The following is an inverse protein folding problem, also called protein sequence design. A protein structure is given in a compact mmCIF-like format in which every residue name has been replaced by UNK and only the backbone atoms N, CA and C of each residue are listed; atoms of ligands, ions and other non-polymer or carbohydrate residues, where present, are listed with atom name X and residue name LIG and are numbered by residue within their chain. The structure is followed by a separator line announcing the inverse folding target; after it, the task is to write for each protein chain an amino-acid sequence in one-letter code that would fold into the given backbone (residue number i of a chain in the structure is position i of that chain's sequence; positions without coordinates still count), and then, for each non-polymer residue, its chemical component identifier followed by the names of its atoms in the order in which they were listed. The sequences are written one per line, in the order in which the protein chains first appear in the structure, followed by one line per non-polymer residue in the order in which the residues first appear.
data_IF_755834666540
#
_entry.id   IF_755834666540
#
_cell.length_a   1.000
_cell.length_b   1.000
_cell.length_c   1.000
_cell.angle_alpha   90.00
_cell.angle_beta   90.00
_cell.angle_gamma   90.00
#
_symmetry.space_group_name_H-M   'P 1'
#
loop_
_entity.id
_entity.type
_entity.pdbx_description
1 polymer ?
#
# COMPACT_ATOMS: atom_id res chain seq x y z
N UNK A 1 -2.40 26.14 -18.05
CA UNK A 1 -2.14 25.28 -18.67
C UNK A 1 -0.26 25.67 -19.24
N UNK A 2 -0.46 26.73 -20.05
CA UNK A 2 0.51 27.35 -20.43
C UNK A 2 1.83 27.86 -19.49
N UNK A 3 1.21 28.15 -18.46
CA UNK A 3 2.26 28.51 -17.70
C UNK A 3 3.41 27.09 -16.77
N UNK A 4 2.82 26.23 -16.75
CA UNK A 4 3.34 25.26 -16.06
C UNK A 4 4.34 23.93 -17.17
N UNK A 5 4.33 24.33 -19.11
CA UNK A 5 5.01 23.71 -19.91
C UNK A 5 6.17 23.65 -19.70
N UNK A 6 6.82 24.47 -19.00
CA UNK A 6 8.58 24.37 -19.29
C UNK A 6 8.93 23.67 -18.19
N UNK A 7 8.07 23.56 -17.08
CA UNK A 7 8.48 22.86 -16.06
C UNK A 7 8.13 21.23 -16.31
N UNK A 8 7.13 20.92 -16.82
CA UNK A 8 6.71 19.36 -17.07
C UNK A 8 7.75 19.23 -18.47
N UNK A 9 8.11 20.10 -19.19
CA UNK A 9 9.13 19.86 -20.62
C UNK A 9 10.62 19.46 -19.85
N UNK A 10 11.01 19.96 -18.59
CA UNK A 10 12.03 19.90 -17.73
C UNK A 10 12.16 19.06 -17.77
N UNK A 11 11.15 18.16 -16.52
CA UNK A 11 10.89 16.85 -15.67
C UNK A 11 10.94 15.85 -16.83
N UNK A 12 10.69 16.01 -18.31
CA UNK A 12 10.89 14.80 -19.51
C UNK A 12 12.66 14.71 -19.50
N UNK A 13 13.29 15.76 -19.86
CA UNK A 13 14.58 15.70 -19.92
C UNK A 13 15.52 15.49 -18.78
N UNK A 14 15.63 16.27 -17.90
CA UNK A 14 16.23 16.04 -16.16
C UNK A 14 15.84 15.32 -15.32
N UNK A 15 16.96 14.70 -14.40
CA UNK A 15 16.28 14.14 -13.10
C UNK A 15 16.77 14.67 -12.16
N UNK A 16 17.95 15.53 -12.34
CA UNK A 16 18.86 15.90 -11.45
C UNK A 16 19.07 17.48 -11.86
N UNK A 17 19.42 18.34 -10.75
CA UNK A 17 19.49 18.00 -9.10
C UNK A 17 17.92 17.80 -8.57
N UNK A 18 18.48 17.30 -7.02
CA UNK A 18 17.10 17.04 -6.79
C UNK A 18 16.05 17.95 -6.20
N UNK A 19 16.75 19.13 -6.00
CA UNK A 19 15.74 20.73 -5.36
C UNK A 19 15.04 20.85 -6.55
N UNK A 20 16.01 20.99 -7.63
CA UNK A 20 15.30 21.34 -9.12
C UNK A 20 14.18 20.47 -9.44
N UNK A 21 14.43 18.92 -9.56
CA UNK A 21 13.00 18.08 -9.58
C UNK A 21 12.09 18.52 -8.92
N UNK A 22 12.37 18.56 -7.71
CA UNK A 22 11.13 19.02 -6.41
C UNK A 22 10.06 20.06 -6.84
N UNK A 23 11.20 21.75 -7.43
CA UNK A 23 10.57 22.89 -7.33
C UNK A 23 9.71 22.33 -9.13
N UNK A 24 10.40 21.94 -9.87
CA UNK A 24 9.41 21.77 -11.00
C UNK A 24 8.29 20.48 -10.84
N UNK A 25 8.63 19.91 -10.23
CA UNK A 25 7.34 18.94 -9.44
C UNK A 25 5.91 19.71 -9.50
N UNK A 26 6.65 20.26 -8.00
CA UNK A 26 5.84 21.19 -7.38
C UNK A 26 4.93 22.33 -8.33
N UNK A 27 5.84 22.96 -9.22
CA UNK A 27 4.98 23.96 -10.34
C UNK A 27 3.86 23.65 -11.23
N UNK A 28 4.37 22.23 -11.72
CA UNK A 28 3.50 21.05 -12.47
C UNK A 28 2.69 20.85 -11.96
N UNK A 29 1.93 20.81 -10.44
CA UNK A 29 0.91 19.76 -9.68
C UNK A 29 -0.45 19.97 -10.47
N UNK A 30 -0.57 21.29 -10.83
CA UNK A 30 -1.98 20.75 -11.25
C UNK A 30 -2.20 20.24 -12.30
N UNK A 31 -1.24 20.97 -13.41
CA UNK A 31 -1.41 20.11 -14.49
C UNK A 31 -1.33 18.29 -14.42
N UNK A 32 -0.30 17.89 -13.53
CA UNK A 32 0.27 16.30 -13.79
C UNK A 32 -1.31 15.97 -12.71
N UNK A 33 -1.91 16.56 -12.05
CA UNK A 33 -3.23 16.40 -11.33
C UNK A 33 -4.45 16.14 -12.05
N UNK A 34 -4.22 16.82 -13.20
CA UNK A 34 -5.75 17.15 -14.38
C UNK A 34 -5.48 15.97 -15.31
N UNK A 35 -4.42 16.21 -15.83
CA UNK A 35 -3.40 14.43 -16.44
C UNK A 35 -4.13 13.20 -15.71
N UNK A 36 -3.53 13.00 -14.54
CA UNK A 36 -3.26 11.76 -13.56
C UNK A 36 -5.25 11.53 -13.69
N UNK A 37 -5.67 12.17 -13.40
CA UNK A 37 -7.57 12.07 -12.86
C UNK A 37 -8.08 11.91 -13.86
N UNK A 38 -7.70 12.04 -15.59
CA UNK A 38 -8.37 12.07 -16.82
C UNK A 38 -7.96 9.95 -17.45
N UNK A 39 -7.30 9.92 -16.82
CA UNK A 39 -6.57 8.92 -17.34
C UNK A 39 -7.15 7.43 -15.64
N UNK A 40 -8.36 7.25 -15.52
CA UNK A 40 -8.61 6.96 -14.16
C UNK A 40 -9.07 5.30 -14.48
N UNK A 41 -8.02 4.96 -15.38
CA UNK A 41 -8.35 3.35 -15.83
C UNK A 41 -7.51 2.94 -14.59
N UNK A 42 -6.74 3.05 -13.77
CA UNK A 42 -5.69 2.35 -13.02
C UNK A 42 -4.52 1.83 -13.25
N UNK A 43 -4.40 2.40 -14.40
CA UNK A 43 -2.96 1.79 -15.24
C UNK A 43 -2.10 2.62 -14.94
N UNK A 44 -1.41 2.29 -13.67
CA UNK A 44 0.07 3.13 -12.94
C UNK A 44 1.36 2.77 -14.14
N UNK A 45 1.59 1.70 -14.79
CA UNK A 45 2.28 1.77 -16.20
C UNK A 45 2.36 3.05 -16.95
N UNK A 46 1.50 3.60 -17.41
CA UNK A 46 1.12 4.82 -18.18
C UNK A 46 1.63 6.34 -17.72
N UNK A 47 1.94 6.28 -16.04
CA UNK A 47 1.91 7.11 -15.15
C UNK A 47 3.20 6.90 -15.17
N UNK A 48 3.83 6.41 -14.86
CA UNK A 48 5.44 5.74 -14.64
C UNK A 48 6.44 6.17 -16.14
N UNK A 49 5.42 5.59 -17.63
CA UNK A 49 6.01 6.25 -18.85
C UNK A 49 5.70 7.51 -19.26
N UNK A 50 4.90 8.12 -18.21
CA UNK A 50 4.86 9.48 -19.18
C UNK A 50 5.70 10.52 -17.94
N UNK A 51 5.82 10.12 -16.60
CA UNK A 51 6.72 10.68 -15.93
C UNK A 51 7.74 9.89 -15.15
N UNK A 52 8.87 9.66 -15.82
CA UNK A 52 10.03 8.81 -15.94
C UNK A 52 10.85 9.11 -14.71
N UNK A 53 10.54 10.72 -13.76
CA UNK A 53 11.01 10.91 -12.58
C UNK A 53 10.35 10.03 -11.54
N UNK A 54 9.34 9.57 -11.59
CA UNK A 54 9.05 8.44 -10.53
C UNK A 54 9.63 7.07 -10.68
N UNK A 55 10.78 7.19 -11.25
CA UNK A 55 11.17 5.80 -11.40
C UNK A 55 12.66 5.95 -10.64
N UNK A 56 12.91 7.83 -10.12
CA UNK A 56 13.78 7.79 -9.29
C UNK A 56 13.76 6.75 -8.20
N UNK A 57 15.20 6.63 -7.24
CA UNK A 57 14.80 6.13 -6.05
C UNK A 57 13.41 6.92 -4.75
N UNK A 58 14.07 8.39 -4.89
CA UNK A 58 13.15 9.65 -4.18
C UNK A 58 11.84 9.60 -4.66
N UNK A 59 11.67 8.89 -6.16
CA UNK A 59 10.30 9.53 -6.61
C UNK A 59 8.99 9.27 -5.92
N UNK A 60 9.51 8.16 -4.85
CA UNK A 60 7.97 7.97 -3.89
C UNK A 60 7.51 9.75 -3.09
N UNK A 61 8.93 10.29 -2.67
CA UNK A 61 8.52 11.42 -2.05
C UNK A 61 7.79 12.67 -2.90
N UNK A 62 8.22 12.25 -4.33
CA UNK A 62 7.01 13.14 -5.31
C UNK A 62 5.66 13.05 -4.83
N UNK A 63 5.52 11.60 -4.72
CA UNK A 63 3.80 11.14 -4.49
C UNK A 63 3.80 11.58 -3.14
N UNK A 64 4.33 11.63 -2.15
CA UNK A 64 4.17 11.99 -0.66
C UNK A 64 3.67 13.40 -1.03
N UNK A 65 3.87 14.27 -1.51
CA UNK A 65 4.15 15.67 -1.46
C UNK A 65 2.89 16.06 -2.42
N UNK A 66 2.60 15.03 -3.53
CA UNK A 66 1.40 15.61 -4.16
C UNK A 66 0.08 15.15 -3.56
N UNK A 67 0.51 14.03 -1.89
CA UNK A 67 -1.06 13.69 -0.85
C UNK A 67 -0.99 14.38 -0.07
N UNK A 68 0.08 15.27 0.13
CA UNK A 68 -0.41 15.79 1.23
C UNK A 68 -0.98 17.30 0.63
N UNK A 69 -0.68 17.73 -0.37
CA UNK A 69 -1.20 19.01 -1.15
C UNK A 69 -2.74 18.51 -1.96
N UNK A 70 -3.14 16.95 -2.61
CA UNK A 70 -4.59 16.79 -2.42
C UNK A 70 -5.57 16.81 -1.31
N UNK A 71 -5.08 16.28 -0.37
CA UNK A 71 -5.47 15.81 0.29
C UNK A 71 -5.37 16.25 2.25
N UNK A 72 -4.09 16.83 2.44
CA UNK A 72 -3.67 17.54 3.75
C UNK A 72 -2.80 16.53 3.64
N UNK A 73 -1.97 16.99 5.44
CA UNK A 73 -1.93 15.92 6.51
C UNK A 73 -2.23 15.92 7.52
N UNK A 74 -3.75 16.15 8.18
CA UNK A 74 -4.51 15.58 9.02
C UNK A 74 -4.19 14.87 9.97
N UNK A 75 -4.30 13.31 8.91
CA UNK A 75 -4.09 12.05 9.60
C UNK A 75 -2.65 11.37 9.30
N UNK A 76 -2.22 10.87 10.21
CA UNK A 76 -0.80 10.14 9.36
C UNK A 76 -0.89 8.99 10.44
N UNK A 77 -0.15 8.15 9.37
CA UNK A 77 -0.07 6.84 10.04
C UNK A 77 0.53 6.51 11.27
N UNK A 78 1.60 7.36 11.58
CA UNK A 78 2.35 7.61 12.78
C UNK A 78 2.17 8.44 14.18
N UNK A 79 0.92 9.02 13.90
CA UNK A 79 -0.09 9.52 14.93
C UNK A 79 -1.24 8.49 15.59
N UNK A 80 -1.81 7.97 14.62
CA UNK A 80 -3.16 6.99 14.62
C UNK A 80 -2.39 5.89 15.47
N UNK A 81 -1.07 5.36 14.83
CA UNK A 81 -0.84 3.87 14.63
C UNK A 81 -0.47 3.31 16.60
N UNK A 82 0.05 4.03 17.04
CA UNK A 82 0.19 3.62 19.03
C UNK A 82 -1.68 2.98 19.21
N UNK A 83 -3.02 4.21 19.20
CA UNK A 83 -3.71 3.82 19.62
C UNK A 83 -4.49 2.58 18.51
N UNK A 84 -4.22 2.90 17.37
CA UNK A 84 -5.07 1.91 16.91
C UNK A 84 -4.02 0.35 16.79
N UNK A 85 -3.31 0.05 17.10
CA UNK A 85 -2.18 -1.12 17.23
C UNK A 85 -2.60 -1.68 18.65
N UNK A 86 -3.16 -1.26 19.73
CA UNK A 86 -3.20 -1.25 20.68
C UNK A 86 -4.62 -2.17 20.67
N UNK A 87 -6.05 -1.56 20.39
CA UNK A 87 -7.20 -1.79 19.96
C UNK A 87 -6.90 -2.93 18.99
N UNK A 88 -6.63 -2.94 17.91
CA UNK A 88 -6.87 -3.57 16.93
C UNK A 88 -5.58 -5.04 18.04
N UNK A 89 -4.90 -5.27 18.20
CA UNK A 89 -4.57 -6.23 18.81
C UNK A 89 -4.96 -6.97 20.07
N UNK A 90 -5.95 -5.96 20.62
CA UNK A 90 -7.05 -6.61 21.71
C UNK A 90 -8.45 -7.30 20.84
N UNK A 91 -8.25 -6.67 19.66
CA UNK A 91 -9.69 -7.54 19.01
C UNK A 91 -8.36 -8.68 18.46
N UNK A 92 -8.09 -8.64 17.66
CA UNK A 92 -7.45 -9.58 17.24
C UNK A 92 -7.67 -11.14 17.99
N UNK A 93 -7.24 -10.70 19.54
CA UNK A 93 -7.49 -11.85 20.44
C UNK A 93 -9.24 -12.65 20.82
N UNK A 94 -10.11 -11.89 20.43
CA UNK A 94 -11.44 -11.69 20.41
C UNK A 94 -11.80 -12.71 19.38
N UNK A 95 -11.24 -12.22 18.28
CA UNK A 95 -11.62 -12.22 16.74
C UNK A 95 -10.69 -13.49 16.03
N UNK A 96 -9.56 -13.60 16.30
CA UNK A 96 -9.25 -14.82 15.37
C UNK A 96 -8.75 -15.98 16.12
N UNK A 97 -9.51 -17.00 15.49
CA UNK A 97 -9.91 -18.07 16.02
C UNK A 97 -9.49 -19.24 14.89
N UNK A 98 -8.56 -18.89 13.91
CA UNK A 98 -7.73 -20.01 12.92
C UNK A 98 -6.22 -20.09 13.79
N UNK A 99 -5.87 -21.57 14.46
CA UNK A 99 -4.50 -21.92 14.84
C UNK A 99 -3.25 -21.73 14.94
N UNK A 100 -3.18 -21.56 13.39
CA UNK A 100 -2.24 -20.87 13.13
C UNK A 100 -2.12 -19.27 13.11
N UNK A 101 -2.41 -18.42 12.91
CA UNK A 101 -2.80 -17.37 13.43
C UNK A 101 -2.87 -16.68 15.16
N UNK A 102 -3.54 -17.58 15.45
CA UNK A 102 -3.83 -17.32 16.72
C UNK A 102 -2.30 -17.73 17.57
N UNK A 103 -1.93 -18.46 17.10
CA UNK A 103 -0.25 -19.22 16.99
C UNK A 103 0.92 -17.76 17.16
N UNK A 104 0.07 -17.03 16.06
CA UNK A 104 1.60 -16.35 15.48
C UNK A 104 1.15 -14.83 16.32
N UNK A 105 -0.11 -14.78 16.56
CA UNK A 105 -0.55 -13.75 17.71
C UNK A 105 0.06 -14.12 18.84
N UNK A 106 -0.02 -14.96 19.69
CA UNK A 106 0.35 -15.66 20.68
C UNK A 106 2.29 -15.26 20.90
N UNK A 107 2.62 -15.10 19.75
CA UNK A 107 4.29 -14.95 20.13
C UNK A 107 4.53 -13.04 20.36
N UNK A 108 3.59 -12.65 20.00
CA UNK A 108 3.60 -10.98 20.16
C UNK A 108 3.55 -11.00 22.24
N UNK A 109 4.67 -10.36 22.81
CA UNK A 109 5.03 -10.32 23.85
C UNK A 109 5.72 -9.35 24.60
N UNK A 110 6.02 -8.57 25.40
CA UNK A 110 7.27 -7.73 26.42
C UNK A 110 7.98 -7.11 25.68
N UNK A 111 9.01 -8.65 25.04
CA UNK A 111 10.32 -8.56 24.66
C UNK A 111 10.17 -8.72 23.31
N UNK A 112 9.39 -8.04 22.28
CA UNK A 112 9.20 -7.81 21.43
C UNK A 112 9.21 -6.11 20.65
N UNK A 113 10.34 -6.17 20.16
CA UNK A 113 10.78 -4.94 19.19
C UNK A 113 9.61 -3.70 19.34
N UNK A 114 9.38 -2.51 19.13
CA UNK A 114 8.50 -2.39 18.77
C UNK A 114 8.32 -2.35 16.94
N UNK A 115 9.33 -2.40 16.15
CA UNK A 115 8.87 -2.68 14.65
C UNK A 115 8.97 -4.33 14.35
N UNK A 116 9.14 -5.16 15.21
CA UNK A 116 8.84 -6.17 15.06
C UNK A 116 7.31 -6.61 15.35
N UNK A 117 6.58 -6.07 16.39
CA UNK A 117 5.55 -5.84 17.06
C UNK A 117 4.44 -5.15 15.52
N UNK A 118 5.19 -4.19 15.44
CA UNK A 118 4.12 -3.59 14.11
C UNK A 118 4.51 -4.78 12.75
N UNK A 119 5.35 -5.09 12.36
CA UNK A 119 5.52 -6.25 11.38
C UNK A 119 4.51 -7.22 11.99
N UNK A 120 4.41 -7.85 12.92
CA UNK A 120 3.36 -9.12 13.25
C UNK A 120 1.99 -8.56 13.22
N UNK A 121 1.66 -7.94 13.63
CA UNK A 121 0.30 -6.87 13.58
C UNK A 121 -0.04 -6.60 12.56
N UNK A 122 0.67 -5.85 11.35
CA UNK A 122 0.33 -5.77 9.81
C UNK A 122 0.32 -7.54 9.47
N UNK A 123 1.17 -8.03 9.71
CA UNK A 123 0.77 -9.18 8.94
C UNK A 123 -0.37 -9.99 9.27
N UNK A 124 -0.98 -9.75 10.54
CA UNK A 124 -1.80 -10.40 10.83
C UNK A 124 -3.68 -10.09 10.67
N UNK A 125 -3.41 -8.74 10.25
CA UNK A 125 -4.39 -8.07 9.34
C UNK A 125 -5.30 -9.02 8.23
N UNK A 126 -4.94 -10.10 7.61
CA UNK A 126 -5.67 -10.37 6.95
C UNK A 126 -6.76 -11.68 7.46
N UNK A 127 -5.79 -12.01 8.39
CA UNK A 127 -6.49 -12.96 9.02
C UNK A 127 -8.08 -12.35 10.19
N UNK A 128 -7.45 -11.34 10.56
CA UNK A 128 -8.62 -10.57 11.20
C UNK A 128 -9.51 -9.88 9.88
N UNK A 129 -9.78 -9.49 9.36
CA UNK A 129 -9.90 -8.84 8.23
C UNK A 129 -9.65 -10.10 6.97
N UNK A 130 -10.50 -10.91 7.02
CA UNK A 130 -10.95 -12.58 5.90
C UNK A 130 -11.53 -11.64 4.84
N UNK A 131 -10.65 -12.59 3.63
CA UNK A 131 -11.34 -11.73 2.30
C UNK A 131 -12.73 -12.38 2.21
N UNK A 132 -13.53 -11.05 1.81
CA UNK A 132 -15.10 -12.03 1.85
C UNK A 132 -15.43 -11.59 0.38
N UNK A 133 -14.83 -10.99 -0.11
CA UNK A 133 -15.38 -11.08 -1.66
C UNK A 133 -14.74 -11.89 -2.89
N UNK A 134 -15.58 -12.25 -3.46
CA UNK A 134 -14.70 -13.55 -4.41
C UNK A 134 -14.35 -12.72 -5.75
N UNK A 135 -13.14 -13.27 -5.87
CA UNK A 135 -12.79 -12.86 -7.80
C UNK A 135 -12.65 -13.57 -8.52
N UNK A 136 -13.03 -12.58 -9.73
CA UNK A 136 -13.49 -13.36 -11.46
C UNK A 136 -12.08 -13.54 -11.46
N UNK A 137 -11.81 -15.13 -12.40
CA UNK A 137 -10.65 -15.58 -12.57
C UNK A 137 -10.93 -16.43 -13.99
N UNK A 138 -11.33 -16.06 -14.70
CA UNK A 138 -11.26 -15.99 -16.15
C UNK A 138 -13.24 -16.68 -15.90
N UNK A 139 -13.40 -17.65 -15.96
CA UNK A 139 -14.86 -18.57 -15.45
C UNK A 139 -15.33 -18.85 -14.47
N UNK A 140 -14.11 -19.04 -13.29
CA UNK A 140 -14.26 -18.86 -12.11
C UNK A 140 -14.29 -17.64 -11.31
N UNK A 141 -15.02 -18.36 -10.19
CA UNK A 141 -15.24 -17.14 -9.31
C UNK A 141 -14.96 -17.48 -7.96
N UNK A 142 -13.41 -17.24 -7.34
CA UNK A 142 -13.17 -17.99 -6.08
C UNK A 142 -12.78 -16.98 -4.75
N UNK A 143 -13.11 -17.37 -3.89
CA UNK A 143 -12.99 -16.27 -2.53
C UNK A 143 -11.45 -16.78 -2.58
N UNK A 144 -10.28 -15.22 -2.01
CA UNK A 144 -9.26 -15.36 -1.60
C UNK A 144 -8.95 -15.92 -0.47
N UNK A 145 -7.95 -16.70 -0.08
CA UNK A 145 -7.45 -17.60 1.23
C UNK A 145 -7.01 -15.96 2.08
N UNK A 146 -6.62 -16.60 3.11
CA UNK A 146 -5.88 -15.26 4.25
C UNK A 146 -4.36 -15.22 3.21
N UNK A 147 -3.82 -16.52 3.65
CA UNK A 147 -2.38 -16.65 2.64
C UNK A 147 -1.96 -16.10 1.11
N UNK A 148 -3.71 -15.65 0.34
CA UNK A 148 -3.77 -14.91 -0.72
C UNK A 148 -3.54 -13.45 -0.23
N UNK A 149 -4.28 -13.52 0.62
CA UNK A 149 -4.92 -11.84 0.93
C UNK A 149 -3.61 -10.76 1.43
N UNK A 150 -2.97 -12.22 2.66
CA UNK A 150 -1.35 -11.40 3.02
C UNK A 150 -0.17 -11.31 1.99
N UNK A 151 -0.01 -12.39 1.25
CA UNK A 151 0.89 -12.25 0.38
C UNK A 151 0.59 -10.89 -0.84
N UNK A 152 -0.79 -10.60 -0.92
CA UNK A 152 -1.17 -9.24 -1.68
C UNK A 152 -0.89 -8.08 -0.88
N UNK A 153 -0.65 -7.85 0.13
CA UNK A 153 -0.76 -6.73 1.35
C UNK A 153 0.48 -6.87 1.36
N UNK A 154 1.34 -7.64 1.57
CA UNK A 154 3.04 -7.61 2.19
C UNK A 154 3.32 -9.33 1.72
N UNK A 155 4.13 -8.81 0.63
CA UNK A 155 4.88 -10.14 0.39
C UNK A 155 6.25 -9.99 0.97
N UNK A 156 6.23 -11.03 1.72
CA UNK A 156 7.88 -11.71 2.46
C UNK A 156 8.54 -12.66 1.36
N UNK A 157 9.83 -11.93 1.70
CA UNK A 157 11.11 -12.94 0.60
C UNK A 157 12.12 -13.21 1.51
N UNK A 158 12.98 -14.39 1.72
CA UNK A 158 13.89 -14.48 2.43
C UNK A 158 15.26 -13.98 2.03
N UNK A 159 15.29 -13.09 0.12
CA UNK A 159 16.35 -12.34 -0.39
C UNK A 159 15.72 -12.28 -1.49
N UNK A 160 16.92 -10.95 -1.79
CA UNK A 160 16.88 -10.37 -3.36
C UNK A 160 16.48 -11.35 -3.95
N UNK A 161 17.19 -12.46 -4.41
CA UNK A 161 17.47 -13.07 -5.01
C UNK A 161 16.55 -14.29 -5.62
N UNK A 162 15.25 -14.50 -4.18
CA UNK A 162 13.80 -14.92 -4.61
C UNK A 162 12.95 -14.03 -5.31
N UNK A 163 12.94 -12.66 -5.30
CA UNK A 163 12.32 -11.44 -5.25
C UNK A 163 11.62 -11.37 -6.77
N UNK A 164 12.41 -11.62 -7.96
CA UNK A 164 12.29 -10.94 -9.26
C UNK A 164 11.38 -12.25 -9.60
N UNK A 165 11.18 -13.95 -9.31
CA UNK A 165 10.63 -14.63 -9.64
C UNK A 165 9.51 -14.37 -9.08
N UNK A 166 9.26 -14.08 -7.94
CA UNK A 166 7.65 -13.61 -6.68
C UNK A 166 7.34 -12.36 -7.45
N UNK A 167 8.04 -10.93 -7.74
CA UNK A 167 7.15 -10.32 -8.57
C UNK A 167 6.96 -10.94 -9.87
N UNK A 168 7.45 -11.22 -10.81
CA UNK A 168 6.70 -11.64 -11.88
C UNK A 168 5.40 -12.64 -11.86
N UNK A 169 5.57 -13.80 -10.55
CA UNK A 169 4.35 -14.19 -10.54
C UNK A 169 3.02 -13.19 -10.09
N UNK A 170 3.29 -12.44 -9.07
CA UNK A 170 2.58 -10.72 -9.07
C UNK A 170 1.88 -10.27 -9.93
N UNK A 171 3.34 -9.83 -11.31
CA UNK A 171 2.43 -9.40 -12.73
C UNK A 171 1.60 -10.72 -13.64
N UNK A 172 1.81 -11.80 -14.08
CA UNK A 172 1.00 -12.66 -14.45
C UNK A 172 -0.31 -12.50 -13.88
N UNK A 173 -0.31 -12.59 -12.26
CA UNK A 173 -1.87 -12.48 -11.83
C UNK A 173 -2.52 -11.41 -11.83
N UNK A 174 -2.22 -10.55 -12.09
CA UNK A 174 -2.63 -9.02 -12.36
C UNK A 174 -3.12 -9.17 -14.09
N UNK A 175 -2.07 -9.50 -14.96
CA UNK A 175 -2.53 -9.57 -15.87
C UNK A 175 -3.42 -10.56 -16.92
N UNK A 176 -3.74 -11.69 -15.57
CA UNK A 176 -4.69 -13.18 -15.90
C UNK A 176 -6.22 -12.15 -15.16
N UNK A 177 -6.09 -11.00 -14.86
CA UNK A 177 -7.72 -9.87 -14.43
C UNK A 177 -7.96 -9.37 -15.28
N UNK A 178 -6.77 -8.40 -16.33
CA UNK A 178 -6.75 -7.47 -17.34
C UNK A 178 -6.05 -6.12 -16.32
N UNK A 179 -5.58 -6.10 -15.24
CA UNK A 179 -4.74 -5.27 -14.42
C UNK A 179 -3.42 -5.29 -14.62
N UNK A 180 -2.73 -4.22 -14.27
CA UNK A 180 -1.48 -3.44 -14.38
C UNK A 180 -1.30 -4.06 -12.49
N UNK A 181 0.11 -4.35 -12.71
CA UNK A 181 0.69 -4.62 -11.07
C UNK A 181 0.79 -3.34 -10.09
N UNK A 182 -0.78 -3.28 -9.41
CA UNK A 182 -1.07 -2.14 -8.64
C UNK A 182 0.08 -2.36 -7.32
N UNK A 183 0.16 -1.27 -6.95
CA UNK A 183 1.63 -0.65 -5.28
C UNK A 183 0.91 -1.95 -4.64
N UNK A 184 2.01 -2.34 -4.42
CA UNK A 184 2.42 -3.73 -2.81
C UNK A 184 3.30 -3.40 -2.58
N UNK A 185 3.70 -3.92 -1.16
CA UNK A 185 4.89 -4.11 0.25
C UNK A 185 5.17 -5.25 0.08
N UNK A 186 6.81 -5.26 -0.29
CA UNK A 186 7.84 -5.88 0.12
C UNK A 186 8.30 -6.31 1.31
N UNK A 187 8.44 -7.19 2.24
CA UNK A 187 9.42 -7.27 3.49
C UNK A 187 10.48 -8.26 3.20
N UNK A 188 11.56 -8.05 3.69
CA UNK A 188 12.92 -9.29 3.32
C UNK A 188 13.40 -9.31 4.23
N UNK A 189 13.40 -10.51 5.12
CA UNK A 189 13.67 -11.29 5.56
C UNK A 189 12.98 -12.52 6.08
N UNK A 190 13.93 -13.15 7.07
CA UNK A 190 13.86 -14.91 7.22
C UNK A 190 12.34 -15.23 8.00
N UNK A 191 12.28 -14.22 8.72
CA UNK A 191 10.74 -14.11 9.77
C UNK A 191 10.71 -12.65 10.19
N UNK A 192 9.70 -12.49 11.22
CA UNK A 192 9.13 -11.59 11.41
C UNK A 192 9.85 -10.98 12.28
N UNK A 193 10.85 -11.28 13.53
CA UNK A 193 11.60 -11.07 13.93
C UNK A 193 13.21 -10.49 13.54
N UNK A 194 13.53 -11.05 11.99
CA UNK A 194 14.72 -10.77 10.96
C UNK A 194 14.53 -9.83 9.93
N UNK A 195 13.33 -9.04 9.76
CA UNK A 195 13.38 -8.29 8.36
C UNK A 195 14.24 -7.16 8.69
N UNK A 196 15.02 -7.05 7.35
CA UNK A 196 16.24 -6.16 7.48
C UNK A 196 16.07 -4.85 6.06
N UNK A 197 14.98 -5.34 5.23
CA UNK A 197 14.87 -4.13 4.42
C UNK A 197 13.40 -3.99 3.77
N UNK A 198 12.33 -2.52 3.62
CA UNK A 198 11.37 -2.97 3.36
C UNK A 198 11.34 -2.33 2.02
N UNK A 199 10.31 -2.41 1.20
CA UNK A 199 10.29 -2.09 -0.43
C UNK A 199 8.76 -1.45 -0.54
N UNK A 200 8.39 -1.12 -1.28
CA UNK A 200 7.18 -0.43 -2.04
C UNK A 200 7.62 -0.80 -3.53
N UNK A 201 6.88 -1.73 -3.81
CA UNK A 201 6.96 -1.59 -5.62
C UNK A 201 5.30 -1.24 -6.44
N UNK A 202 5.86 -0.53 -7.27
CA UNK A 202 5.26 0.29 -8.14
C UNK A 202 5.28 0.30 -9.34
N UNK A 203 4.65 -0.32 -10.35
CA UNK A 203 5.32 -1.20 -11.65
C UNK A 203 6.00 -1.82 -12.16
N UNK A 204 7.80 -1.23 -12.04
CA UNK A 204 8.65 -1.93 -12.19
C UNK A 204 9.67 -1.36 -11.23
N UNK A 205 9.49 -0.04 -10.35
CA UNK A 205 10.28 0.77 -9.51
C UNK A 205 10.19 0.42 -8.26
N UNK A 206 11.29 0.16 -7.14
CA UNK A 206 11.18 -0.18 -6.28
C UNK A 206 12.01 1.00 -5.55
N UNK A 207 11.19 1.45 -4.28
CA UNK A 207 11.33 2.35 -3.84
C UNK A 207 11.66 1.27 -1.75
N UNK A 208 13.20 1.63 -1.92
CA UNK A 208 13.50 1.43 -0.66
C UNK A 208 12.85 2.24 0.63
N UNK A 209 12.60 1.48 1.09
CA UNK A 209 12.07 2.51 2.12
C UNK A 209 12.34 1.85 3.85
N UNK A 210 11.95 2.87 5.09
CA UNK A 210 13.07 2.61 6.46
C UNK A 210 12.48 2.26 7.37
N UNK A 211 11.01 1.85 7.42
CA UNK A 211 9.80 0.54 8.30
C UNK A 211 8.97 0.20 7.33
N UNK A 212 8.10 -0.73 8.20
CA UNK A 212 7.18 -1.49 8.12
C UNK A 212 6.24 -0.32 7.55
N UNK A 213 6.24 0.25 8.97
CA UNK A 213 4.44 1.83 8.82
C UNK A 213 5.12 2.84 7.64
N UNK A 214 5.92 2.80 7.52
CA UNK A 214 6.07 3.71 6.02
C UNK A 214 5.98 3.11 4.92
N UNK A 215 6.45 1.95 4.49
CA UNK A 215 6.31 1.31 3.72
C UNK A 215 4.56 0.88 3.27
N UNK A 216 4.02 1.08 4.53
CA UNK A 216 2.62 1.10 4.72
C UNK A 216 1.54 2.11 4.01
N UNK A 217 2.05 3.23 4.76
CA UNK A 217 1.65 4.60 4.50
C UNK A 217 1.96 4.94 2.74
N UNK A 218 3.70 5.03 2.86
CA UNK A 218 3.39 4.99 1.27
C UNK A 218 2.92 4.36 0.12
N UNK A 219 2.93 3.09 0.50
CA UNK A 219 2.33 2.32 -0.67
C UNK A 219 0.96 2.58 -0.56
N UNK A 220 -0.19 3.39 0.69
CA UNK A 220 -1.45 3.73 0.39
C UNK A 220 -2.01 4.98 -0.43
N UNK A 221 -0.47 5.92 0.20
CA UNK A 221 -0.91 7.20 -0.93
C UNK A 221 -0.72 7.16 -2.45
N UNK A 222 0.13 5.95 -2.58
CA UNK A 222 0.49 5.95 -3.86
C UNK A 222 -0.85 5.45 -4.74
N UNK A 223 -2.05 4.60 -3.67
CA UNK A 223 -3.08 4.72 -4.39
C UNK A 223 -4.17 5.49 -4.75
N UNK A 224 -4.14 6.17 -4.18
CA UNK A 224 -4.90 7.76 -4.10
C UNK A 224 -4.06 9.05 -5.13
N UNK A 225 -3.11 9.21 -5.00
CA UNK A 225 -2.44 9.74 -5.84
C UNK A 225 -2.08 9.93 -7.56
N UNK A 226 -2.08 8.03 -7.51
CA UNK A 226 -1.49 7.38 -8.96
C UNK A 226 -3.30 6.84 -9.23
N UNK A 227 -4.02 7.27 -8.59
CA UNK A 227 -5.48 6.62 -9.12
C UNK A 227 -5.72 5.06 -9.11
N UNK A 228 -4.71 4.14 -8.47
CA UNK A 228 -4.43 3.27 -8.90
C UNK A 228 -5.63 2.29 -7.80
N UNK A 229 -5.46 1.07 -8.64
CA UNK A 229 -6.83 0.21 -7.32
C UNK A 229 -5.97 -0.76 -6.67
N UNK A 230 -6.87 -0.80 -5.06
CA UNK A 230 -6.37 -1.55 -4.12
C UNK A 230 -5.86 -2.81 -4.82
N UNK A 231 -5.74 -3.70 -4.24
CA UNK A 231 -5.34 -5.09 -4.71
C UNK A 231 -6.30 -5.94 -4.46
N UNK A 232 -6.94 -6.86 -5.25
CA UNK A 232 -8.05 -7.56 -4.77
C UNK A 232 -8.38 -8.55 -4.10
N UNK A 233 -7.36 -8.83 -3.62
CA UNK A 233 -6.82 -9.92 -2.63
C UNK A 233 -6.96 -9.59 -1.35
N UNK A 234 -6.59 -8.14 -0.93
CA UNK A 234 -6.02 -7.20 0.16
C UNK A 234 -6.81 -6.23 0.04
N UNK A 235 -7.85 -5.76 -0.59
CA UNK A 235 -8.69 -4.82 -1.03
C UNK A 235 -9.24 -4.62 0.51
N UNK A 236 -10.06 -5.51 1.21
CA UNK A 236 -10.16 -4.54 2.70
C UNK A 236 -9.46 -4.70 3.69
N UNK A 237 -7.89 -5.04 3.69
CA UNK A 237 -7.11 -4.45 4.29
C UNK A 237 -6.83 -3.56 4.21
N UNK A 238 -6.85 -2.53 2.90
CA UNK A 238 -6.30 -1.43 2.85
C UNK A 238 -7.70 -0.47 2.46
N UNK A 239 -9.27 -0.94 2.50
CA UNK A 239 -10.11 -0.31 3.10
C UNK A 239 -10.49 0.10 4.24
N UNK A 240 -9.48 -0.83 5.52
CA UNK A 240 -9.54 -0.49 7.23
C UNK A 240 -8.94 0.02 7.03
N UNK A 241 -7.54 0.28 6.54
CA UNK A 241 -6.39 1.30 6.77
C UNK A 241 -6.88 2.77 6.30
N UNK A 242 -7.72 2.89 5.26
CA UNK A 242 -8.17 4.03 5.02
C UNK A 242 -9.17 4.62 6.00
N UNK A 243 -10.26 3.81 6.56
CA UNK A 243 -11.10 4.26 7.02
C UNK A 243 -10.76 4.49 8.55
N UNK A 244 -9.64 4.03 9.21
CA UNK A 244 -9.53 3.67 10.70
C UNK A 244 -8.00 4.49 11.10
N UNK A 245 -6.69 4.92 9.84
CA UNK A 245 -6.18 5.09 9.81
C UNK A 245 -5.80 6.53 9.25
N UNK A 246 -6.59 6.98 8.29
CA UNK A 246 -6.67 8.10 7.55
C UNK A 246 -8.33 8.61 7.55
N UNK A 247 -9.04 7.89 8.12
CA UNK A 247 -10.33 8.39 7.97
C UNK A 247 -11.14 9.10 6.73
N UNK A 248 -10.49 8.40 5.49
CA UNK A 248 -11.20 8.80 4.95
C UNK A 248 -12.28 7.84 3.79
N UNK A 249 -13.33 8.42 3.03
CA UNK A 249 -14.15 7.85 2.44
C UNK A 249 -14.11 8.46 1.08
N UNK A 250 -14.40 7.41 0.11
CA UNK A 250 -14.63 7.64 -1.09
C UNK A 250 -15.77 7.72 -2.02
N UNK A 251 -16.28 7.88 -3.03
CA UNK A 251 -17.02 7.05 -3.93
C UNK A 251 -17.26 5.94 -4.87
N UNK A 252 -15.44 5.49 -4.76
CA UNK A 252 -15.19 3.73 -5.37
C UNK A 252 -15.09 2.90 -3.91
N UNK A 253 -15.68 3.54 -2.75
CA UNK A 253 -15.17 2.72 -1.79
C UNK A 253 -16.37 1.42 -1.79
N UNK A 254 -15.70 0.05 -1.06
CA UNK A 254 -16.88 -0.87 -1.72
C UNK A 254 -17.18 -1.39 -0.44
N UNK A 255 -18.46 -1.86 -0.03
CA UNK A 255 -19.39 -1.84 1.24
C UNK A 255 -18.42 -3.27 1.57
N UNK A 256 -17.79 -2.91 2.86
CA UNK A 256 -17.30 -4.42 3.20
C UNK A 256 -17.87 -4.66 4.62
N UNK A 257 -18.98 -5.31 4.79
CA UNK A 257 -18.90 -5.97 6.30
C UNK A 257 -18.39 -5.69 7.23
N UNK A 258 -17.41 -6.89 7.13
CA UNK A 258 -16.74 -7.19 7.93
C UNK A 258 -15.67 -5.80 8.58
N UNK A 259 -15.02 -5.07 7.06
CA UNK A 259 -14.40 -3.60 7.55
C UNK A 259 -15.54 -2.85 8.70
N UNK A 260 -16.60 -2.85 8.17
CA UNK A 260 -16.99 -1.58 9.53
C UNK A 260 -17.65 -2.17 10.69
N UNK A 261 -17.93 -3.69 10.67
CA UNK A 261 -18.02 -4.48 11.99
C UNK A 261 -16.95 -3.89 12.69
N UNK A 262 -15.58 -4.36 12.17
CA UNK A 262 -14.31 -4.09 12.72
C UNK A 262 -14.04 -2.54 13.04
N UNK A 263 -14.73 -1.35 12.20
CA UNK A 263 -14.48 -0.06 12.67
C UNK A 263 -15.46 -0.29 13.88
N UNK A 264 -16.56 -0.38 13.80
CA UNK A 264 -17.66 -0.46 14.99
C UNK A 264 -17.57 -0.62 15.85
N UNK A 265 -16.32 -2.05 16.26
CA UNK A 265 -16.01 -2.39 17.03
C UNK A 265 -14.68 -1.67 18.07
N UNK A 266 -13.91 -1.38 17.21
CA UNK A 266 -12.47 -0.20 17.23
C UNK A 266 -13.02 1.28 18.22
N UNK A 267 -14.43 1.20 17.48
CA UNK A 267 -15.13 2.85 18.31
C UNK A 267 -15.05 2.62 19.63
N UNK A 268 -15.68 1.03 19.76
CA UNK A 268 -16.37 1.17 21.24
C UNK A 268 -14.87 0.94 22.21
N UNK A 269 -13.88 0.62 22.08
CA UNK A 269 -12.73 -0.11 22.59
C UNK A 269 -12.01 1.70 23.18
#
# INVERSE_FOLDING_TARGET
LKLCEPHLQWLKYNQEPWTDVVEHWEASRLARIMDMTTHKDGNVHLIFTKWPILKHPQGYKLIESDYTAQFGNILSIYNEWPEFSRKIYALMKIEIKDKVYEEQLNQINENTSEEERNIRLLKLLPALCIPTMRIRKGTRSMKPTISESLNSFILSVNSFADFERDIERQRNRAAALNLTLQPFIIFVGRDASSVNAYYVCIDKTLYKIESALKAVDVCYKCFFVLHACYPKESQQIWLLIQKCLYNMTTEHDVCNSKVTSIEMALRKM
#
